data_IF_786831509924
#
_entry.id   IF_786831509924
#
_cell.length_a   1.000
_cell.length_b   1.000
_cell.length_c   1.000
_cell.angle_alpha   90.00
_cell.angle_beta   90.00
_cell.angle_gamma   90.00
#
_symmetry.space_group_name_H-M   'P 1'
#
loop_
_entity.id
_entity.type
_entity.pdbx_description
1 polymer ?
#
# COMPACT_ATOMS: atom_id res chain seq x y z
N UNK A 1 -28.44 32.66 76.92
CA UNK A 1 -27.88 33.02 75.51
C UNK A 1 -26.70 32.14 75.36
N UNK A 2 -26.58 31.32 74.03
CA UNK A 2 -25.29 30.98 74.08
C UNK A 2 -25.12 30.34 72.69
N UNK A 3 -25.04 30.47 71.48
CA UNK A 3 -25.46 29.67 69.69
C UNK A 3 -24.56 29.09 69.92
N UNK A 4 -24.94 27.47 69.37
CA UNK A 4 -23.70 26.84 68.67
C UNK A 4 -23.78 26.65 67.09
N UNK A 5 -22.21 27.07 66.61
CA UNK A 5 -22.66 27.30 65.23
C UNK A 5 -21.99 26.35 64.69
N UNK A 6 -22.89 25.70 63.52
CA UNK A 6 -22.61 24.46 62.64
C UNK A 6 -21.66 24.76 61.72
N UNK A 7 -20.29 24.02 61.59
CA UNK A 7 -19.21 24.30 60.94
C UNK A 7 -19.86 23.48 59.82
N UNK A 8 -19.82 23.82 58.35
CA UNK A 8 -19.67 23.25 57.34
C UNK A 8 -18.69 22.94 57.01
N UNK A 9 -18.06 21.46 56.45
CA UNK A 9 -16.86 20.99 55.97
C UNK A 9 -17.62 21.60 54.25
N UNK A 10 -16.65 22.24 54.07
CA UNK A 10 -17.00 21.91 52.15
C UNK A 10 -16.04 21.74 51.33
N UNK A 11 -15.62 20.31 51.31
CA UNK A 11 -14.25 19.65 50.61
C UNK A 11 -14.41 19.89 49.44
N UNK A 12 -13.87 21.05 48.83
CA UNK A 12 -13.55 21.33 47.31
C UNK A 12 -12.76 19.80 46.41
N UNK A 13 -13.52 19.08 45.94
CA UNK A 13 -12.56 17.90 44.55
C UNK A 13 -12.15 18.93 43.95
N UNK A 14 -10.80 19.02 43.85
CA UNK A 14 -10.16 19.36 42.68
C UNK A 14 -9.93 18.27 41.58
N UNK A 15 -10.95 18.06 40.69
CA UNK A 15 -10.71 17.27 39.62
C UNK A 15 -9.64 17.58 38.79
N UNK A 16 -7.98 16.90 39.12
CA UNK A 16 -7.54 16.80 38.03
C UNK A 16 -7.82 16.53 36.53
N UNK A 17 -7.49 17.40 35.49
CA UNK A 17 -7.87 16.55 34.40
C UNK A 17 -6.63 16.37 33.74
N UNK A 18 -6.64 15.12 33.90
CA UNK A 18 -4.75 14.53 33.32
C UNK A 18 -4.64 14.76 31.97
N UNK A 19 -3.76 16.03 31.40
CA UNK A 19 -3.21 16.24 30.15
C UNK A 19 -3.84 15.06 28.77
N UNK A 20 -4.65 15.10 28.23
CA UNK A 20 -4.46 14.27 26.73
C UNK A 20 -3.42 14.25 25.85
N UNK A 21 -2.64 13.17 26.15
CA UNK A 21 -1.63 13.26 24.95
C UNK A 21 -1.89 13.49 23.80
N UNK A 22 -1.45 14.08 23.14
CA UNK A 22 -1.35 14.29 21.96
C UNK A 22 -0.88 13.17 21.09
N UNK A 23 -1.86 12.30 20.18
CA UNK A 23 -1.23 11.04 19.52
C UNK A 23 -0.60 12.18 18.83
N UNK A 24 0.75 12.09 18.06
CA UNK A 24 1.16 12.78 17.10
C UNK A 24 0.07 12.29 15.52
N UNK A 25 0.33 13.41 14.49
CA UNK A 25 -0.78 13.41 13.28
C UNK A 25 0.02 12.46 12.43
N UNK A 26 -0.70 11.62 11.44
CA UNK A 26 -0.32 10.55 10.61
C UNK A 26 0.35 11.53 9.37
N UNK A 27 1.41 10.56 8.81
CA UNK A 27 2.53 10.62 8.06
C UNK A 27 2.49 9.99 6.94
N UNK A 28 2.52 10.65 5.53
CA UNK A 28 2.83 9.17 4.73
C UNK A 28 4.41 9.35 4.13
N UNK A 29 4.92 7.92 4.37
CA UNK A 29 6.14 7.67 3.60
C UNK A 29 6.03 6.98 2.64
N UNK A 30 7.17 6.57 1.80
CA UNK A 30 7.51 6.09 0.50
C UNK A 30 8.06 4.75 1.47
N UNK A 31 7.52 3.73 1.75
CA UNK A 31 8.31 2.76 2.48
C UNK A 31 8.62 1.52 1.32
N UNK A 32 10.07 1.09 0.79
CA UNK A 32 10.28 0.32 0.10
C UNK A 32 11.65 -0.96 0.58
N UNK A 33 11.00 -2.33 0.40
CA UNK A 33 11.59 -3.67 0.72
C UNK A 33 12.63 -3.73 0.10
N UNK A 34 13.71 -3.85 -0.29
CA UNK A 34 14.84 -4.88 -1.32
C UNK A 34 15.24 -6.22 -0.94
N UNK A 35 14.82 -7.38 -1.23
CA UNK A 35 15.00 -8.60 -1.11
C UNK A 35 16.60 -8.66 -1.55
N UNK A 36 16.89 -9.94 -1.86
CA UNK A 36 18.48 -10.41 -2.30
C UNK A 36 17.85 -9.87 -3.64
N UNK A 37 16.81 -10.26 -4.61
CA UNK A 37 17.18 -10.42 -5.85
C UNK A 37 16.01 -9.83 -6.68
N UNK A 38 15.27 -8.83 -5.44
CA UNK A 38 13.94 -7.90 -6.08
C UNK A 38 13.37 -7.08 -4.87
N UNK A 39 12.59 -5.80 -5.71
CA UNK A 39 11.78 -5.13 -4.70
C UNK A 39 10.48 -6.26 -3.79
N UNK A 40 10.55 -6.20 -2.35
CA UNK A 40 9.80 -7.00 -2.36
C UNK A 40 8.57 -6.14 -2.34
N UNK A 41 8.45 -4.67 -1.86
CA UNK A 41 7.39 -3.79 -1.58
C UNK A 41 8.17 -2.69 -2.07
N UNK A 42 7.15 -1.88 -2.47
CA UNK A 42 7.58 -0.43 -2.42
C UNK A 42 6.31 0.30 -2.72
N UNK A 43 6.31 1.40 -1.92
CA UNK A 43 5.23 2.58 -2.84
C UNK A 43 4.39 3.44 -0.87
N UNK A 44 3.48 4.27 -1.53
CA UNK A 44 3.19 5.20 -0.25
C UNK A 44 2.58 4.42 1.57
N UNK A 45 3.29 4.70 2.32
CA UNK A 45 2.58 3.96 3.48
C UNK A 45 2.07 5.16 4.48
N UNK A 46 1.06 5.66 5.12
CA UNK A 46 0.59 6.52 5.62
C UNK A 46 0.43 5.71 6.97
N UNK A 47 0.90 6.14 8.12
CA UNK A 47 1.32 5.54 9.39
C UNK A 47 1.33 6.66 10.04
N UNK A 48 1.06 6.07 11.90
CA UNK A 48 1.12 6.99 12.97
C UNK A 48 1.91 6.24 13.95
N UNK A 49 1.81 6.44 15.34
CA UNK A 49 2.43 5.59 16.45
C UNK A 49 1.45 4.55 16.31
N UNK A 50 2.02 3.34 16.60
CA UNK A 50 1.32 2.18 16.38
C UNK A 50 1.94 1.06 16.99
N UNK A 51 1.71 -0.37 17.47
CA UNK A 51 2.44 -1.53 17.39
C UNK A 51 2.56 -1.83 16.53
N UNK A 52 3.85 -2.95 16.64
CA UNK A 52 3.99 -3.49 15.89
C UNK A 52 4.09 -5.04 16.00
N UNK A 53 3.64 -5.86 15.16
CA UNK A 53 3.15 -7.09 15.04
C UNK A 53 3.32 -8.07 13.90
N UNK A 54 4.16 -9.29 14.13
CA UNK A 54 4.28 -10.57 13.11
C UNK A 54 2.74 -10.74 12.39
N UNK A 55 2.75 -11.33 11.93
CA UNK A 55 1.74 -11.57 11.30
C UNK A 55 1.36 -13.41 11.57
N UNK A 56 2.22 -13.67 12.14
CA UNK A 56 2.28 -15.64 12.62
C UNK A 56 2.80 -14.96 13.98
N UNK A 57 1.90 -15.77 14.74
CA UNK A 57 2.29 -16.21 15.98
C UNK A 57 3.80 -17.02 15.94
N UNK A 58 4.79 -16.36 15.85
CA UNK A 58 5.85 -17.24 16.17
C UNK A 58 6.80 -17.75 17.09
N UNK A 59 6.29 -19.04 17.47
CA UNK A 59 6.47 -19.82 18.92
C UNK A 59 8.21 -20.01 18.86
N UNK A 60 8.74 -19.61 17.96
CA UNK A 60 10.74 -19.84 18.06
C UNK A 60 11.67 -19.29 18.93
N UNK A 61 10.59 -17.55 18.94
CA UNK A 61 11.26 -16.45 20.02
C UNK A 61 11.13 -16.48 21.60
N UNK A 62 12.17 -17.68 22.01
CA UNK A 62 12.48 -17.92 23.73
C UNK A 62 12.85 -16.27 23.78
N UNK A 63 12.47 -15.85 24.91
CA UNK A 63 13.02 -15.00 25.72
C UNK A 63 12.92 -13.40 24.99
N UNK A 64 10.93 -12.31 24.60
CA UNK A 64 10.90 -11.77 25.09
C UNK A 64 9.54 -11.83 25.88
N UNK A 65 9.47 -11.11 27.03
CA UNK A 65 8.36 -10.63 27.51
C UNK A 65 7.08 -10.29 26.95
N UNK A 66 5.89 -10.99 25.94
CA UNK A 66 5.04 -10.64 25.16
C UNK A 66 3.86 -10.25 25.99
N UNK A 67 4.19 -9.87 27.32
CA UNK A 67 3.29 -8.86 28.12
C UNK A 67 3.43 -7.60 27.65
N UNK A 68 4.34 -7.04 27.03
CA UNK A 68 4.85 -5.39 26.95
C UNK A 68 3.96 -5.39 25.32
N UNK A 69 3.58 -4.12 25.05
CA UNK A 69 3.25 -3.71 23.49
C UNK A 69 4.39 -3.15 22.89
N UNK A 70 4.72 -3.87 21.83
CA UNK A 70 6.13 -3.50 20.88
C UNK A 70 5.44 -2.13 20.33
N UNK A 71 5.23 -1.05 20.89
CA UNK A 71 4.73 0.72 20.46
C UNK A 71 6.17 0.96 19.56
N UNK A 72 5.76 1.34 18.41
CA UNK A 72 6.89 1.77 17.58
C UNK A 72 6.73 3.72 17.57
N UNK A 73 7.26 4.32 18.64
CA UNK A 73 6.98 5.28 19.11
C UNK A 73 8.14 6.70 18.78
N UNK A 74 9.46 5.80 18.85
CA UNK A 74 10.54 6.99 18.79
C UNK A 74 11.12 7.33 19.97
N UNK A 75 10.52 6.87 21.06
CA UNK A 75 11.18 7.20 22.35
C UNK A 75 12.29 6.27 23.06
N UNK A 76 12.54 6.82 24.26
CA UNK A 76 13.72 6.56 24.58
C UNK A 76 13.74 4.86 25.02
N UNK A 77 12.07 4.63 25.58
CA UNK A 77 11.72 3.18 25.62
C UNK A 77 12.22 1.67 24.42
N UNK A 78 12.34 2.80 23.05
CA UNK A 78 12.58 2.39 22.32
C UNK A 78 14.27 2.48 21.21
N UNK A 79 14.70 3.04 22.33
CA UNK A 79 16.41 3.43 21.89
C UNK A 79 15.92 4.63 21.01
N UNK A 80 14.45 5.46 21.06
CA UNK A 80 14.76 6.78 19.97
C UNK A 80 15.18 8.01 21.08
N UNK A 81 15.22 9.31 20.70
CA UNK A 81 15.43 10.47 21.12
C UNK A 81 14.23 11.34 21.00
N UNK A 82 13.27 10.73 20.43
CA UNK A 82 11.58 11.45 20.57
C UNK A 82 11.63 11.93 22.06
N UNK A 83 11.15 12.86 22.54
CA UNK A 83 10.55 12.99 24.37
C UNK A 83 9.57 12.79 24.17
N UNK A 84 8.56 12.75 23.13
CA UNK A 84 7.10 12.51 22.82
C UNK A 84 7.27 11.13 21.84
N UNK A 85 6.00 10.38 21.56
CA UNK A 85 5.22 9.63 20.70
C UNK A 85 5.67 10.23 19.36
N UNK A 86 6.15 9.68 18.83
CA UNK A 86 6.27 10.41 17.03
C UNK A 86 6.37 9.15 16.03
N UNK A 87 5.06 9.31 14.77
CA UNK A 87 5.91 8.15 14.17
C UNK A 87 6.89 7.50 13.75
N UNK A 88 7.11 6.67 12.76
CA UNK A 88 8.06 5.90 12.61
C UNK A 88 8.32 4.90 11.64
N UNK A 89 9.91 5.11 11.34
CA UNK A 89 10.03 3.54 9.96
C UNK A 89 9.17 2.34 10.45
N UNK A 90 9.19 2.04 11.77
CA UNK A 90 8.62 0.65 11.85
C UNK A 90 7.45 0.47 12.44
N UNK A 91 7.05 1.62 12.60
CA UNK A 91 5.54 2.48 12.62
C UNK A 91 4.89 2.28 10.98
N UNK A 92 5.77 2.45 10.35
CA UNK A 92 5.25 2.36 8.56
C UNK A 92 5.58 1.02 8.23
N UNK A 93 6.67 0.29 8.65
CA UNK A 93 6.66 -1.50 8.38
C UNK A 93 5.41 -2.14 8.94
N UNK A 94 5.04 -1.58 10.48
CA UNK A 94 3.48 -2.12 11.08
C UNK A 94 2.81 -1.94 9.76
N UNK A 95 2.41 -0.90 9.46
CA UNK A 95 1.34 -0.41 8.99
C UNK A 95 1.47 -0.94 7.40
N UNK A 96 2.09 -1.41 6.91
CA UNK A 96 2.19 -2.38 5.72
C UNK A 96 1.97 -3.14 5.82
N UNK A 97 2.33 -3.97 7.29
CA UNK A 97 1.84 -5.23 7.64
C UNK A 97 0.57 -5.72 8.34
N UNK A 98 -0.19 -4.82 8.33
CA UNK A 98 -1.18 -4.83 8.83
C UNK A 98 -2.65 -4.41 7.09
N UNK A 99 -1.65 -3.72 6.68
CA UNK A 99 -2.00 -3.98 4.91
C UNK A 99 -2.29 -5.34 4.27
N UNK A 100 -2.05 -5.91 4.79
CA UNK A 100 -1.75 -7.61 4.21
C UNK A 100 -0.18 -7.98 3.67
N UNK A 101 0.83 -6.76 4.51
CA UNK A 101 2.06 -7.61 3.92
C UNK A 101 2.29 -8.76 4.90
N UNK A 102 2.81 -9.71 4.30
CA UNK A 102 3.45 -11.03 5.07
C UNK A 102 4.70 -10.69 5.75
N UNK A 103 4.86 -10.74 6.81
CA UNK A 103 6.37 -11.13 7.36
C UNK A 103 6.41 -11.72 8.42
N UNK A 104 7.57 -13.13 8.87
CA UNK A 104 7.88 -13.63 9.88
C UNK A 104 9.09 -12.82 10.70
N UNK A 105 9.17 -12.97 11.58
CA UNK A 105 10.57 -12.73 12.65
C UNK A 105 10.47 -12.61 14.14
N UNK A 106 11.31 -12.26 14.33
CA UNK A 106 11.60 -12.09 16.33
C UNK A 106 11.80 -10.86 17.16
N UNK A 107 11.41 -10.51 17.87
CA UNK A 107 11.43 -9.55 18.59
C UNK A 107 12.80 -9.39 19.16
N UNK A 108 13.65 -8.48 18.86
CA UNK A 108 14.99 -8.08 19.85
C UNK A 108 14.81 -6.81 20.80
N UNK A 109 14.66 -7.07 22.14
CA UNK A 109 14.73 -5.83 23.08
C UNK A 109 15.93 -5.21 22.80
N UNK A 110 15.32 -3.58 22.21
CA UNK A 110 16.82 -2.53 22.28
C UNK A 110 17.26 -2.41 20.48
N UNK A 111 16.83 -3.64 19.98
CA UNK A 111 16.77 -3.73 18.47
C UNK A 111 15.40 -3.77 17.90
N UNK A 112 14.63 -3.64 18.13
CA UNK A 112 13.40 -3.91 17.54
C UNK A 112 13.17 -5.15 16.78
N UNK A 113 12.45 -5.27 15.78
CA UNK A 113 12.00 -6.30 14.67
C UNK A 113 12.80 -6.84 14.20
N UNK A 114 13.64 -8.13 14.13
CA UNK A 114 14.32 -8.95 12.80
C UNK A 114 13.48 -9.68 12.11
N UNK A 115 13.54 -9.69 10.99
CA UNK A 115 12.88 -10.25 10.18
C UNK A 115 13.64 -11.63 9.36
N UNK A 116 12.57 -12.85 9.03
CA UNK A 116 13.17 -14.47 8.60
C UNK A 116 12.54 -13.89 7.39
N UNK A 117 11.52 -13.83 7.05
CA UNK A 117 10.96 -13.23 5.93
C UNK A 117 9.68 -11.87 5.87
N UNK A 118 10.07 -11.46 4.32
CA UNK A 118 9.02 -10.92 3.74
C UNK A 118 8.22 -11.00 2.65
N UNK A 119 7.43 -11.02 2.74
CA UNK A 119 5.90 -12.01 1.52
C UNK A 119 6.18 -13.71 1.71
N UNK A 120 7.37 -13.72 0.33
CA UNK A 120 7.83 -15.44 0.48
C UNK A 120 8.97 -15.17 0.06
N UNK A 121 9.74 -14.15 0.81
CA UNK A 121 10.84 -13.47 0.45
C UNK A 121 11.68 -14.24 1.90
N UNK A 122 12.71 -15.22 1.82
CA UNK A 122 13.55 -15.26 3.11
C UNK A 122 14.81 -14.11 3.05
N UNK A 123 15.01 -13.62 4.10
CA UNK A 123 15.73 -12.29 4.80
C UNK A 123 16.78 -12.73 6.34
N UNK A 124 16.34 -13.63 6.14
CA UNK A 124 16.94 -13.93 7.55
C UNK A 124 18.41 -13.64 7.85
N UNK A 125 18.94 -12.87 8.89
CA UNK A 125 20.18 -12.64 8.91
C UNK A 125 21.32 -14.11 8.57
N UNK A 126 22.47 -14.05 7.42
CA UNK A 126 23.64 -14.44 6.61
C UNK A 126 24.66 -14.08 7.66
N UNK A 127 24.82 -15.29 8.42
CA UNK A 127 26.30 -15.20 9.18
C UNK A 127 27.62 -15.30 8.13
N UNK A 128 26.92 -16.02 6.86
CA UNK A 128 28.20 -15.58 6.32
C UNK A 128 28.95 -14.79 5.32
N UNK A 129 27.65 -14.25 5.16
CA UNK A 129 27.79 -12.45 4.52
C UNK A 129 27.75 -11.32 5.33
N UNK A 130 26.53 -11.75 6.55
CA UNK A 130 26.92 -10.71 7.03
C UNK A 130 25.05 -9.86 6.80
N UNK A 131 24.37 -9.78 6.12
CA UNK A 131 23.55 -9.73 5.07
C UNK A 131 22.20 -9.79 6.68
N UNK A 132 21.17 -8.85 5.82
CA UNK A 132 19.57 -8.84 7.00
C UNK A 132 19.49 -7.80 5.85
N UNK A 133 18.32 -7.35 7.07
CA UNK A 133 17.17 -6.14 6.34
C UNK A 133 18.18 -4.62 7.21
N UNK A 134 19.24 -4.05 6.17
CA UNK A 134 19.49 -2.96 6.57
C UNK A 134 18.73 -2.23 6.60
N UNK A 135 18.67 -1.11 7.48
CA UNK A 135 17.82 0.04 7.53
C UNK A 135 18.11 1.46 7.26
N UNK A 136 17.42 2.27 6.40
CA UNK A 136 18.02 3.23 5.91
C UNK A 136 16.76 4.39 5.63
N UNK A 137 17.05 5.67 5.95
CA UNK A 137 15.83 6.49 6.57
C UNK A 137 16.43 7.97 5.61
N UNK A 138 15.54 8.44 4.24
CA UNK A 138 16.59 9.48 3.73
C UNK A 138 17.46 8.99 2.81
N UNK A 139 17.71 7.71 2.76
CA UNK A 139 19.62 7.86 2.11
C UNK A 139 20.36 7.39 3.18
N UNK A 140 20.23 7.86 4.10
CA UNK A 140 20.82 7.51 5.99
C UNK A 140 20.63 6.22 6.45
N UNK A 141 22.19 5.35 6.91
CA UNK A 141 22.06 4.06 7.25
C UNK A 141 21.37 4.67 8.90
N UNK A 142 20.20 3.56 9.16
CA UNK A 142 20.01 3.97 10.55
C UNK A 142 20.83 3.37 11.89
N UNK A 143 21.34 4.38 12.48
CA UNK A 143 21.59 4.67 13.96
C UNK A 143 21.17 3.58 14.95
N UNK A 144 19.65 3.86 14.91
CA UNK A 144 18.94 3.03 15.77
C UNK A 144 18.06 1.98 14.70
N UNK A 145 17.34 0.90 15.55
CA UNK A 145 16.58 0.38 15.05
C UNK A 145 15.10 0.86 14.37
N UNK A 146 14.27 0.34 13.52
CA UNK A 146 13.62 1.11 12.62
C UNK A 146 11.77 1.61 13.59
N UNK A 147 11.69 1.23 15.05
CA UNK A 147 11.06 1.39 16.25
C UNK A 147 11.20 3.17 16.83
N UNK A 148 12.98 3.23 16.54
CA UNK A 148 13.26 4.23 17.18
C UNK A 148 13.28 5.37 16.59
N UNK A 149 13.65 5.25 14.88
CA UNK A 149 13.87 6.09 14.21
C UNK A 149 12.42 6.99 13.34
N UNK A 150 12.59 8.04 13.90
CA UNK A 150 11.22 9.06 13.54
C UNK A 150 11.06 9.42 12.02
N UNK A 151 10.19 9.41 11.63
CA UNK A 151 9.45 9.74 9.96
C UNK A 151 9.03 10.70 10.42
N UNK A 152 8.94 11.52 8.87
CA UNK A 152 8.05 12.56 8.90
C UNK A 152 7.65 12.26 7.00
N UNK A 153 6.13 13.07 6.86
CA UNK A 153 5.70 13.40 5.52
C UNK A 153 7.11 13.18 4.77
N UNK A 154 6.27 12.66 3.87
CA UNK A 154 7.64 12.86 2.68
C UNK A 154 9.02 11.82 2.96
N UNK A 155 9.21 11.32 3.97
CA UNK A 155 10.22 10.24 4.33
C UNK A 155 10.54 9.01 3.32
N UNK A 156 11.64 9.10 2.95
CA UNK A 156 12.03 7.79 1.91
C UNK A 156 12.58 6.45 3.08
N UNK A 157 11.68 5.45 3.53
CA UNK A 157 12.50 4.50 4.15
C UNK A 157 12.85 3.00 3.61
N UNK A 158 13.73 2.33 3.77
CA UNK A 158 13.94 1.62 3.12
C UNK A 158 14.58 0.55 3.56
N UNK A 159 14.03 -0.61 3.30
CA UNK A 159 14.64 -1.95 4.73
C UNK A 159 15.63 -2.98 3.26
N UNK A 160 16.89 -2.90 3.18
CA UNK A 160 17.66 -3.56 2.22
C UNK A 160 18.37 -5.04 2.67
N UNK A 161 18.12 -6.12 1.61
CA UNK A 161 18.59 -7.09 2.42
C UNK A 161 20.40 -7.01 1.85
N UNK A 162 21.32 -6.72 3.02
CA UNK A 162 22.42 -6.21 2.53
C UNK A 162 22.92 -5.69 3.93
N UNK A 163 25.00 -5.91 3.84
CA UNK A 163 25.11 -6.00 5.24
C UNK A 163 25.34 -4.34 5.56
N UNK A 164 25.18 -3.17 4.67
CA UNK A 164 24.92 -1.65 5.06
C UNK A 164 26.49 -1.41 4.45
N UNK A 165 27.23 -2.45 3.39
CA UNK A 165 28.11 -1.46 3.13
C UNK A 165 27.91 -1.31 1.13
N UNK A 166 27.17 -1.33 1.25
CA UNK A 166 26.57 -1.80 -0.88
C UNK A 166 26.11 -0.59 -0.83
N UNK A 167 26.70 -0.21 -2.48
CA UNK A 167 26.08 1.14 -2.60
C UNK A 167 24.79 1.22 -3.19
N UNK A 168 24.34 2.26 -2.80
CA UNK A 168 22.54 2.07 -2.87
C UNK A 168 22.56 3.20 -4.09
N UNK A 169 21.70 2.62 -4.97
CA UNK A 169 21.39 3.25 -6.13
C UNK A 169 20.44 3.94 -5.63
N UNK A 170 20.20 5.58 -6.78
CA UNK A 170 19.67 6.32 -6.47
C UNK A 170 18.99 6.66 -7.72
N UNK A 171 17.81 6.43 -8.66
CA UNK A 171 16.96 6.81 -9.66
C UNK A 171 16.36 8.18 -9.77
N UNK A 172 16.94 8.45 -10.56
CA UNK A 172 15.78 10.08 -11.18
C UNK A 172 15.61 10.11 -12.93
N UNK A 173 14.47 10.52 -13.29
CA UNK A 173 14.39 10.08 -14.64
C UNK A 173 13.85 11.40 -15.01
N UNK A 174 14.18 12.08 -16.28
CA UNK A 174 14.02 13.62 -16.64
C UNK A 174 13.61 13.69 -18.47
N UNK A 175 12.65 13.70 -18.77
CA UNK A 175 11.43 14.19 -18.01
C UNK A 175 10.62 13.30 -17.51
N UNK A 176 9.82 13.49 -16.52
CA UNK A 176 8.74 12.86 -16.23
C UNK A 176 7.80 11.91 -16.56
N UNK A 177 7.58 12.87 -18.10
CA UNK A 177 6.44 12.59 -18.87
C UNK A 177 7.17 12.91 -20.71
N UNK A 178 7.33 11.89 -20.92
CA UNK A 178 7.75 11.52 -22.70
C UNK A 178 6.82 11.24 -23.35
N UNK A 179 6.74 11.79 -24.88
CA UNK A 179 5.48 11.01 -25.75
C UNK A 179 6.10 10.40 -26.51
N UNK A 180 5.36 9.19 -27.02
CA UNK A 180 5.46 8.07 -27.83
C UNK A 180 6.88 8.33 -28.85
N UNK A 181 7.17 7.04 -28.77
CA UNK A 181 8.33 7.26 -29.33
C UNK A 181 9.89 8.18 -29.07
N UNK A 182 9.51 9.38 -28.20
CA UNK A 182 10.73 9.67 -27.60
C UNK A 182 11.79 8.95 -26.37
N UNK A 183 12.82 9.30 -26.04
CA UNK A 183 13.45 9.61 -25.28
C UNK A 183 13.14 10.21 -24.31
N UNK A 184 14.02 9.58 -23.16
CA UNK A 184 14.43 10.64 -21.57
C UNK A 184 16.31 10.27 -21.34
N UNK A 185 15.92 10.51 -20.11
CA UNK A 185 17.42 10.52 -19.50
C UNK A 185 17.02 9.91 -18.16
N UNK A 186 17.80 9.01 -17.73
CA UNK A 186 17.69 8.07 -16.39
C UNK A 186 19.19 8.53 -15.60
N UNK A 187 19.42 9.10 -14.24
CA UNK A 187 20.19 9.32 -13.88
C UNK A 187 20.51 8.68 -12.50
N UNK A 188 21.66 7.93 -12.22
CA UNK A 188 21.76 6.90 -11.07
C UNK A 188 22.65 7.64 -10.65
N UNK A 189 22.57 7.73 -9.00
CA UNK A 189 23.35 7.88 -8.26
C UNK A 189 23.53 7.33 -6.83
N UNK A 190 24.64 7.51 -6.07
CA UNK A 190 24.69 6.68 -4.92
C UNK A 190 23.60 7.35 -4.14
N UNK A 191 22.65 6.59 -3.33
CA UNK A 191 21.59 7.18 -2.35
C UNK A 191 22.33 8.40 -1.01
N UNK A 192 23.75 7.60 -0.88
CA UNK A 192 24.38 7.88 0.50
C UNK A 192 25.08 9.36 0.21
N UNK A 193 25.58 9.83 -1.03
CA UNK A 193 26.45 10.59 -1.56
C UNK A 193 26.80 11.48 -2.58
N UNK A 194 25.36 11.37 -2.93
CA UNK A 194 24.55 11.87 -4.37
C UNK A 194 26.36 11.53 -5.40
N UNK A 195 26.81 10.86 -5.57
CA UNK A 195 27.76 10.70 -6.37
C UNK A 195 27.51 9.76 -8.10
N UNK A 196 27.84 10.40 -9.24
CA UNK A 196 27.30 9.58 -10.40
C UNK A 196 27.75 7.96 -10.33
N UNK A 197 26.81 6.85 -10.41
CA UNK A 197 26.98 5.82 -10.32
C UNK A 197 27.45 5.70 -12.11
N UNK A 198 28.29 5.12 -12.34
CA UNK A 198 28.73 4.11 -13.51
C UNK A 198 28.30 2.64 -13.62
N UNK A 199 28.20 2.37 -14.73
CA UNK A 199 27.96 1.00 -15.26
C UNK A 199 26.38 0.23 -14.18
N UNK A 200 25.65 0.92 -14.11
CA UNK A 200 24.56 0.62 -13.41
C UNK A 200 23.49 0.59 -14.84
N UNK A 201 22.41 -0.45 -14.51
CA UNK A 201 21.64 -0.80 -15.92
C UNK A 201 20.43 -0.29 -15.38
N UNK A 202 19.57 0.57 -16.76
CA UNK A 202 18.25 0.89 -16.27
C UNK A 202 17.70 0.67 -17.81
N UNK A 203 16.75 0.06 -18.08
CA UNK A 203 15.96 0.15 -19.05
C UNK A 203 16.75 -1.54 -20.14
N UNK A 204 17.55 -1.93 -19.87
CA UNK A 204 18.39 -2.49 -20.14
C UNK A 204 19.40 -1.89 -21.12
N UNK A 205 20.15 -0.51 -20.87
CA UNK A 205 21.04 -0.12 -20.69
C UNK A 205 22.37 0.66 -19.92
N UNK A 206 23.13 0.53 -19.83
CA UNK A 206 24.11 0.68 -19.05
C UNK A 206 24.72 2.60 -18.73
N UNK A 207 24.67 2.99 -17.33
CA UNK A 207 25.24 4.36 -17.43
C UNK A 207 26.04 4.43 -17.42
N UNK A 208 26.91 6.22 -18.09
CA UNK A 208 28.11 6.42 -18.03
C UNK A 208 28.55 6.84 -16.95
N UNK A 209 30.05 7.40 -17.10
CA UNK A 209 30.64 7.58 -16.44
C UNK A 209 30.25 9.34 -15.10
N UNK A 210 29.12 9.76 -16.11
CA UNK A 210 28.16 10.77 -15.38
C UNK A 210 26.95 10.34 -14.67
N UNK A 211 26.97 8.59 -14.89
CA UNK A 211 25.92 8.22 -14.44
C UNK A 211 24.38 8.03 -14.75
N UNK A 212 24.66 8.67 -16.22
CA UNK A 212 23.49 8.86 -16.81
C UNK A 212 23.50 8.22 -18.30
N UNK A 213 22.08 7.68 -18.77
CA UNK A 213 21.32 6.74 -19.85
C UNK A 213 20.20 7.09 -20.35
N UNK A 214 20.36 6.84 -21.24
CA UNK A 214 19.10 7.36 -22.44
C UNK A 214 18.00 5.98 -22.29
N UNK A 215 17.03 6.18 -22.09
CA UNK A 215 15.87 5.34 -21.73
C UNK A 215 14.96 5.62 -22.51
N UNK A 216 13.94 4.81 -23.04
CA UNK A 216 13.33 4.46 -24.42
C UNK A 216 13.79 4.72 -25.68
N UNK A 217 13.32 4.52 -26.71
CA UNK A 217 12.36 5.22 -26.89
C UNK A 217 11.22 4.09 -26.56
N UNK A 218 9.67 4.80 -26.03
CA UNK A 218 9.01 4.04 -25.67
C UNK A 218 7.65 3.91 -26.53
N UNK A 219 7.45 2.98 -27.26
CA UNK A 219 5.88 3.72 -28.26
C UNK A 219 4.59 3.44 -27.46
N UNK A 220 4.61 2.68 -26.62
CA UNK A 220 3.15 2.63 -26.12
C UNK A 220 3.39 3.41 -24.69
N UNK A 221 1.70 3.79 -24.65
CA UNK A 221 1.48 4.62 -23.77
C UNK A 221 1.52 4.18 -22.10
N UNK A 222 1.00 5.35 -21.18
CA UNK A 222 1.10 4.88 -19.83
C UNK A 222 2.03 4.83 -18.84
N UNK A 223 1.59 4.89 -17.67
CA UNK A 223 2.59 5.16 -16.25
C UNK A 223 3.85 3.79 -16.55
N UNK A 224 4.96 4.29 -16.49
CA UNK A 224 6.21 3.08 -16.72
C UNK A 224 6.85 3.26 -15.15
N UNK A 225 7.42 2.46 -14.68
CA UNK A 225 8.38 2.39 -13.11
C UNK A 225 9.52 1.80 -13.35
N UNK A 226 11.03 2.78 -13.76
CA UNK A 226 11.97 2.12 -14.00
C UNK A 226 12.92 1.81 -12.73
N UNK A 227 13.82 0.82 -12.65
CA UNK A 227 14.88 0.66 -11.91
C UNK A 227 16.06 0.51 -12.46
N UNK A 228 17.28 0.59 -11.44
CA UNK A 228 18.27 0.90 -11.76
C UNK A 228 19.08 -0.18 -11.02
N UNK A 229 19.83 -1.25 -11.58
CA UNK A 229 20.07 -2.63 -11.08
C UNK A 229 21.85 -2.62 -10.94
N UNK A 230 22.91 -3.01 -10.36
CA UNK A 230 24.09 -3.16 -10.94
C UNK A 230 24.69 -4.18 -9.66
N UNK A 231 25.22 -4.71 -10.22
CA UNK A 231 25.92 -6.43 -9.17
C UNK A 231 26.85 -5.62 -8.20
N UNK A 232 26.41 -6.25 -7.40
CA UNK A 232 26.80 -5.59 -5.71
C UNK A 232 26.49 -4.43 -5.29
N UNK A 233 25.48 -4.00 -5.75
CA UNK A 233 24.33 -3.01 -5.30
C UNK A 233 23.42 -3.27 -5.11
N UNK A 234 22.41 -2.18 -3.62
CA UNK A 234 21.33 -1.97 -3.64
C UNK A 234 20.40 -1.78 -4.46
N UNK A 235 19.35 -2.02 -5.07
CA UNK A 235 18.56 -1.40 -6.44
C UNK A 235 18.13 -0.32 -6.06
N UNK A 236 17.60 0.53 -7.12
CA UNK A 236 17.36 2.18 -7.13
C UNK A 236 15.68 2.20 -6.35
N UNK A 237 15.23 3.18 -6.32
CA UNK A 237 14.00 3.44 -5.70
C UNK A 237 13.58 3.16 -7.29
N UNK A 238 11.83 3.16 -7.36
CA UNK A 238 11.23 3.41 -8.72
C UNK A 238 11.07 4.75 -9.43
N UNK A 239 11.92 5.09 -10.62
CA UNK A 239 12.11 6.23 -11.58
C UNK A 239 10.89 5.73 -12.43
N UNK A 240 9.94 6.87 -11.62
CA UNK A 240 8.78 7.06 -12.99
C UNK A 240 8.89 7.75 -14.04
N UNK A 241 8.65 6.95 -15.20
CA UNK A 241 8.03 8.43 -16.30
C UNK A 241 6.73 7.75 -17.13
N UNK A 242 6.14 8.74 -17.25
CA UNK A 242 4.64 8.90 -17.94
C UNK A 242 5.09 8.74 -19.46
N UNK A 243 4.27 7.92 -20.49
CA UNK A 243 3.95 8.30 -21.68
C UNK A 243 2.75 8.46 -22.04
N UNK A 244 2.50 9.11 -22.85
CA UNK A 244 1.73 10.29 -23.36
C UNK A 244 1.85 11.49 -24.56
N UNK A 245 0.75 11.42 -25.34
CA UNK A 245 0.72 12.19 -26.45
C UNK A 245 0.19 13.80 -25.80
N UNK A 246 -0.26 13.32 -24.32
CA UNK A 246 -1.39 14.53 -24.13
C UNK A 246 -2.85 14.31 -24.06
N UNK A 247 -3.23 13.54 -25.50
CA UNK A 247 -4.66 13.62 -25.78
C UNK A 247 -4.89 12.24 -25.89
N UNK A 248 -4.46 11.36 -25.53
CA UNK A 248 -4.32 9.92 -25.11
C UNK A 248 -5.17 8.73 -24.29
N UNK A 249 -5.54 10.08 -22.55
CA UNK A 249 -6.63 9.59 -21.65
C UNK A 249 -4.92 8.78 -20.74
N UNK A 250 -3.71 8.65 -20.92
CA UNK A 250 -2.86 7.79 -20.39
C UNK A 250 -2.20 9.08 -19.10
N UNK A 251 -2.04 8.48 -18.31
CA UNK A 251 -1.47 9.56 -16.77
C UNK A 251 -1.86 10.83 -16.13
N UNK A 252 -3.45 10.27 -16.69
CA UNK A 252 -4.40 11.76 -16.29
C UNK A 252 -4.55 12.95 -17.15
N UNK A 253 -3.90 12.56 -18.33
CA UNK A 253 -4.57 13.25 -19.62
C UNK A 253 -5.34 13.22 -20.29
N UNK A 254 -5.98 14.41 -20.95
CA UNK A 254 -7.30 14.16 -21.25
C UNK A 254 -7.33 14.03 -22.66
N UNK A 255 -8.10 13.11 -23.38
CA UNK A 255 -8.66 12.89 -24.36
C UNK A 255 -8.97 13.97 -25.35
N UNK A 256 -8.64 15.02 -26.22
CA UNK A 256 -9.91 15.88 -26.60
C UNK A 256 -10.86 15.13 -27.58
N UNK A 257 -12.08 15.14 -27.35
CA UNK A 257 -12.81 15.04 -28.28
C UNK A 257 -12.89 15.25 -29.49
N UNK A 258 -12.80 14.45 -30.56
CA UNK A 258 -13.01 14.00 -32.04
C UNK A 258 -14.57 14.84 -32.41
N UNK A 259 -14.26 16.06 -32.60
CA UNK A 259 -15.53 16.50 -33.26
C UNK A 259 -16.63 16.17 -33.86
N UNK A 260 -17.46 15.58 -33.54
CA UNK A 260 -18.77 14.53 -34.02
C UNK A 260 -18.88 14.88 -35.57
N UNK A 261 -18.37 13.58 -36.49
CA UNK A 261 -18.93 13.56 -37.92
C UNK A 261 -19.97 13.24 -37.60
N UNK A 262 -20.75 14.30 -37.13
CA UNK A 262 -22.29 14.06 -37.02
C UNK A 262 -23.07 15.43 -38.00
N UNK A 263 -23.72 14.53 -39.04
CA UNK A 263 -24.26 15.87 -39.65
C UNK A 263 -26.07 15.57 -39.34
N UNK A 264 -25.68 15.51 -37.53
CA UNK A 264 -27.02 15.33 -36.81
C UNK A 264 -27.11 16.98 -35.90
N UNK A 265 -28.36 17.60 -36.00
CA UNK A 265 -28.06 18.84 -35.14
C UNK A 265 -27.84 19.23 -33.32
N UNK A 266 -26.79 20.13 -34.12
CA UNK A 266 -26.08 21.05 -33.43
C UNK A 266 -26.70 21.56 -31.97
N UNK A 267 -26.27 20.47 -30.57
CA UNK A 267 -26.97 21.38 -28.94
C UNK A 267 -26.19 21.45 -28.16
N UNK A 268 -25.32 20.20 -28.63
CA UNK A 268 -24.12 20.00 -27.41
C UNK A 268 -22.98 20.95 -27.65
N UNK A 269 -22.99 22.19 -26.67
CA UNK A 269 -21.83 22.92 -26.39
C UNK A 269 -20.91 21.79 -25.82
N UNK A 270 -19.68 21.63 -26.97
CA UNK A 270 -18.22 21.17 -26.56
C UNK A 270 -17.89 21.99 -25.38
N UNK A 271 -18.51 23.29 -24.60
CA UNK A 271 -17.79 24.07 -24.16
C UNK A 271 -18.40 23.02 -22.60
N UNK A 272 -17.57 22.26 -22.26
CA UNK A 272 -17.57 21.32 -20.75
C UNK A 272 -17.64 19.54 -20.57
N UNK A 273 -17.33 18.66 -21.79
CA UNK A 273 -17.19 17.70 -21.57
C UNK A 273 -15.96 17.48 -21.51
N UNK A 274 -15.48 16.91 -20.78
CA UNK A 274 -14.24 16.62 -20.16
C UNK A 274 -14.12 14.96 -20.07
N UNK A 275 -13.03 13.95 -21.02
CA UNK A 275 -12.73 12.81 -21.29
C UNK A 275 -11.36 12.36 -21.06
N UNK A 276 -11.10 11.70 -20.29
CA UNK A 276 -9.84 10.95 -21.00
C UNK A 276 -9.66 9.79 -22.35
N UNK A 277 -11.01 10.24 -23.17
CA UNK A 277 -11.53 9.30 -24.55
C UNK A 277 -10.80 8.11 -24.50
N UNK A 278 -10.24 7.25 -24.03
CA UNK A 278 -10.57 5.83 -23.13
C UNK A 278 -11.96 5.73 -22.34
N UNK A 279 -12.26 6.61 -21.59
CA UNK A 279 -13.23 6.51 -20.90
C UNK A 279 -14.86 6.32 -21.01
N UNK A 280 -15.17 6.22 -22.32
CA UNK A 280 -16.70 6.31 -22.97
C UNK A 280 -17.55 8.03 -22.26
N UNK A 281 -16.63 9.10 -22.26
CA UNK A 281 -17.04 10.09 -22.27
C UNK A 281 -17.53 11.08 -23.82
N UNK A 282 -18.28 11.39 -23.82
CA UNK A 282 -18.25 12.75 -24.73
C UNK A 282 -18.11 11.93 -25.68
N UNK A 283 -18.37 11.47 -26.44
CA UNK A 283 -18.69 10.39 -27.62
C UNK A 283 -17.37 9.10 -27.74
N UNK A 284 -16.65 9.20 -26.87
CA UNK A 284 -15.48 8.33 -26.88
C UNK A 284 -15.18 7.16 -26.67
N UNK A 285 -14.53 6.15 -26.94
CA UNK A 285 -14.77 4.58 -26.64
C UNK A 285 -14.42 4.47 -25.35
N UNK A 286 -15.14 3.14 -24.89
CA UNK A 286 -14.88 2.78 -23.27
C UNK A 286 -14.10 1.88 -23.57
N UNK A 287 -12.79 1.92 -22.75
CA UNK A 287 -11.61 1.40 -23.28
C UNK A 287 -11.09 1.00 -21.22
N UNK A 288 -11.25 2.02 -20.46
CA UNK A 288 -10.88 1.87 -18.96
C UNK A 288 -11.69 0.88 -18.13
N UNK A 289 -10.86 0.35 -18.12
CA UNK A 289 -11.72 -0.70 -16.62
C UNK A 289 -12.46 -0.06 -15.65
N UNK A 290 -13.45 -0.39 -14.86
CA UNK A 290 -14.15 0.28 -13.79
C UNK A 290 -12.94 -0.09 -12.62
N UNK A 291 -13.10 0.67 -11.62
CA UNK A 291 -12.22 0.63 -10.21
C UNK A 291 -13.22 -0.11 -9.45
N UNK A 292 -12.67 -0.42 -8.25
CA UNK A 292 -13.86 -0.79 -7.37
C UNK A 292 -13.05 -0.44 -6.03
N UNK A 293 -14.08 -0.45 -4.98
CA UNK A 293 -13.51 0.04 -3.56
C UNK A 293 -14.50 -0.70 -2.69
N UNK A 294 -13.36 -1.43 -1.75
CA UNK A 294 -14.36 -2.21 -0.17
C UNK A 294 -14.85 -0.78 0.47
N UNK A 295 -16.11 -0.64 1.03
CA UNK A 295 -16.25 0.23 1.93
C UNK A 295 -16.70 0.16 3.43
N UNK A 296 -16.74 -1.26 3.39
CA UNK A 296 -17.34 -1.22 5.29
C UNK A 296 -16.46 -2.03 5.70
N UNK A 297 -15.43 -2.54 5.16
CA UNK A 297 -14.33 -4.15 5.72
C UNK A 297 -12.96 -2.91 5.74
N UNK A 298 -12.51 -3.57 6.67
CA UNK A 298 -11.00 -2.64 6.78
C UNK A 298 -9.96 -3.71 6.98
N UNK A 299 -8.94 -4.33 6.96
CA UNK A 299 -7.83 -4.84 7.14
C UNK A 299 -7.71 -4.33 8.67
N UNK A 300 -8.69 -5.31 9.35
CA UNK A 300 -8.16 -5.42 10.95
C UNK A 300 -8.55 -6.49 11.33
N UNK A 301 -8.88 -6.59 12.61
CA UNK A 301 -9.45 -7.72 13.77
C UNK A 301 -11.35 -7.57 13.89
N UNK A 302 -11.83 -8.07 13.63
CA UNK A 302 -13.06 -8.33 13.76
C UNK A 302 -14.19 -9.29 15.34
N UNK A 303 -14.81 -8.91 16.48
CA UNK A 303 -15.34 -10.45 17.06
C UNK A 303 -16.17 -10.72 15.90
N UNK A 304 -16.73 -11.84 16.36
CA UNK A 304 -17.96 -12.62 15.14
C UNK A 304 -19.18 -11.77 15.40
N UNK A 305 -19.53 -10.42 16.42
CA UNK A 305 -20.61 -9.78 16.44
C UNK A 305 -20.37 -8.67 15.57
N UNK A 306 -19.69 -8.53 15.17
CA UNK A 306 -18.76 -7.22 14.54
C UNK A 306 -18.19 -7.06 13.38
N UNK A 307 -18.07 -8.32 13.22
CA UNK A 307 -17.82 -8.82 11.27
C UNK A 307 -19.05 -8.87 10.44
N UNK A 308 -18.16 -8.30 9.59
CA UNK A 308 -19.48 -7.76 8.38
C UNK A 308 -20.00 -8.68 7.62
N UNK A 309 -21.35 -8.37 7.80
CA UNK A 309 -22.31 -9.71 7.05
C UNK A 309 -22.80 -9.09 5.65
N UNK A 310 -22.75 -7.73 6.01
CA UNK A 310 -23.18 -7.12 4.58
C UNK A 310 -21.83 -6.86 4.15
N UNK A 311 -21.28 -6.89 2.66
CA UNK A 311 -20.06 -6.22 2.05
C UNK A 311 -20.70 -5.00 1.05
N UNK A 312 -20.45 -4.26 1.09
CA UNK A 312 -20.26 -2.53 0.57
C UNK A 312 -19.16 -2.12 0.06
N UNK A 313 -19.39 -2.03 -1.06
CA UNK A 313 -18.76 -1.02 -1.65
C UNK A 313 -18.75 0.06 -3.53
N UNK A 314 -18.00 0.38 -3.52
CA UNK A 314 -18.37 1.31 -5.27
C UNK A 314 -17.63 0.64 -6.07
N UNK A 315 -18.35 0.71 -7.50
CA UNK A 315 -17.56 0.84 -8.84
C UNK A 315 -18.00 1.98 -10.06
N UNK A 316 -16.80 1.89 -10.28
CA UNK A 316 -17.01 2.82 -11.18
C UNK A 316 -15.26 3.48 -11.70
N UNK A 317 -15.12 5.08 -12.55
CA UNK A 317 -14.30 5.55 -12.73
C UNK A 317 -13.41 6.51 -11.81
N UNK A 318 -12.37 6.60 -11.23
CA UNK A 318 -11.96 7.78 -10.27
C UNK A 318 -11.67 8.93 -11.18
N UNK A 319 -12.54 9.91 -9.91
CA UNK A 319 -11.64 11.58 -10.12
C UNK A 319 -10.99 12.13 -8.98
N UNK A 320 -10.23 12.43 -9.95
CA UNK A 320 -9.06 12.81 -8.93
C UNK A 320 -8.13 12.20 -7.78
N UNK A 321 -8.60 10.69 -7.66
CA UNK A 321 -8.10 9.47 -6.92
C UNK A 321 -8.62 9.44 -5.64
N UNK A 322 -9.66 10.14 -5.99
CA UNK A 322 -10.56 9.60 -4.42
C UNK A 322 -12.10 9.43 -4.58
N UNK A 323 -12.68 10.41 -5.46
CA UNK A 323 -14.25 10.15 -5.32
C UNK A 323 -14.28 9.11 -6.96
N UNK A 324 -15.28 8.50 -6.65
CA UNK A 324 -15.95 7.46 -7.89
C UNK A 324 -16.75 7.98 -8.68
N UNK A 325 -16.65 8.56 -9.71
CA UNK A 325 -18.17 9.13 -10.97
C UNK A 325 -18.59 7.20 -11.43
N UNK A 326 -19.74 7.65 -12.00
CA UNK A 326 -20.36 6.47 -13.30
C UNK A 326 -19.73 6.32 -13.81
N UNK A 327 -19.51 4.62 -13.90
CA UNK A 327 -18.83 4.15 -15.49
C UNK A 327 -19.61 4.45 -16.39
N UNK A 328 -19.46 5.55 -17.73
CA UNK A 328 -20.16 5.93 -18.96
C UNK A 328 -20.56 4.42 -19.67
N UNK A 329 -20.42 3.68 -19.15
CA UNK A 329 -20.91 2.31 -20.10
C UNK A 329 -21.56 1.50 -19.36
N UNK A 330 -22.19 1.63 -17.93
CA UNK A 330 -22.55 1.58 -16.43
C UNK A 330 -21.42 0.54 -16.56
N UNK A 331 -22.06 -0.03 -15.09
CA UNK A 331 -21.50 -1.51 -14.59
C UNK A 331 -21.95 -2.63 -15.22
N UNK A 332 -21.34 -3.83 -15.71
CA UNK A 332 -21.66 -4.59 -16.21
C UNK A 332 -22.09 -5.78 -15.16
N UNK A 333 -20.98 -5.68 -14.14
CA UNK A 333 -20.96 -6.92 -13.09
C UNK A 333 -20.07 -6.37 -12.12
N UNK A 334 -20.23 -6.93 -10.65
CA UNK A 334 -19.41 -6.90 -9.97
C UNK A 334 -18.84 -8.01 -9.00
N UNK A 335 -17.77 -8.22 -8.99
CA UNK A 335 -17.21 -9.59 -8.88
C UNK A 335 -16.61 -10.09 -7.68
N UNK A 336 -16.61 -10.50 -6.75
CA UNK A 336 -16.16 -10.83 -5.06
C UNK A 336 -15.60 -11.56 -5.12
N UNK A 337 -14.37 -12.28 -5.04
CA UNK A 337 -13.95 -13.69 -4.05
C UNK A 337 -13.56 -13.39 -2.59
N UNK A 338 -14.03 -14.12 -1.89
CA UNK A 338 -14.08 -14.14 -0.48
C UNK A 338 -12.82 -15.76 0.08
N UNK A 339 -11.65 -15.42 0.61
CA UNK A 339 -11.56 -16.55 1.02
C UNK A 339 -11.67 -16.73 2.62
N UNK A 340 -11.17 -17.64 3.25
CA UNK A 340 -10.53 -17.98 5.06
C UNK A 340 -9.77 -18.90 4.98
N UNK A 341 -9.09 -19.00 5.84
CA UNK A 341 -8.20 -19.25 6.14
C UNK A 341 -7.99 -19.66 7.81
N UNK A 342 -8.10 -20.66 8.53
CA UNK A 342 -8.11 -21.46 9.77
C UNK A 342 -7.81 -22.42 10.35
N UNK A 343 -6.62 -21.99 11.28
CA UNK A 343 -5.79 -23.63 11.67
C UNK A 343 -4.93 -23.34 9.94
N UNK A 344 -4.83 -24.79 9.18
CA UNK A 344 -3.96 -25.06 8.45
C UNK A 344 -4.37 -25.08 7.08
N UNK A 345 -5.93 -24.91 7.31
CA UNK A 345 -6.85 -25.77 6.40
C UNK A 345 -7.37 -24.35 5.72
N UNK A 346 -7.97 -24.16 4.55
CA UNK A 346 -8.29 -23.54 3.55
C UNK A 346 -9.63 -23.44 3.04
N UNK A 347 -10.80 -22.30 2.72
CA UNK A 347 -11.57 -22.20 1.86
C UNK A 347 -11.73 -21.20 1.18
N UNK A 348 -12.92 -21.12 0.15
CA UNK A 348 -13.44 -20.39 -0.76
C UNK A 348 -15.08 -20.11 -0.51
N UNK A 349 -15.40 -19.07 -0.69
CA UNK A 349 -16.76 -19.11 -0.56
C UNK A 349 -17.09 -19.20 -2.53
N UNK A 350 -17.61 -19.86 -2.31
CA UNK A 350 -18.62 -20.06 -3.97
C UNK A 350 -20.04 -19.30 -3.33
N UNK A 351 -20.10 -18.41 -4.66
CA UNK A 351 -21.04 -17.56 -4.83
C UNK A 351 -22.68 -18.73 -5.38
N UNK A 352 -22.53 -19.66 -6.00
CA UNK A 352 -23.89 -20.09 -6.41
C UNK A 352 -24.12 -21.14 -5.19
N UNK A 353 -23.65 -21.82 -4.35
CA UNK A 353 -24.02 -22.38 -3.44
C UNK A 353 -24.21 -21.89 -1.90
N UNK A 354 -23.74 -20.30 -2.34
CA UNK A 354 -23.14 -19.51 -1.07
C UNK A 354 -22.85 -19.91 0.66
N UNK A 355 -21.85 -21.16 0.30
CA UNK A 355 -21.43 -21.89 1.30
C UNK A 355 -19.87 -21.65 1.03
N UNK A 356 -19.04 -21.77 2.57
CA UNK A 356 -18.01 -22.04 2.46
C UNK A 356 -17.19 -23.19 1.92
N UNK A 357 -16.56 -23.66 0.71
CA UNK A 357 -16.11 -24.84 0.32
C UNK A 357 -14.92 -24.96 0.63
N UNK A 358 -14.18 -26.42 1.32
CA UNK A 358 -12.94 -26.38 1.38
C UNK A 358 -12.20 -26.25 0.04
N UNK A 359 -10.76 -25.50 -0.18
CA UNK A 359 -9.82 -25.29 -1.55
C UNK A 359 -9.12 -26.14 -0.92
N UNK A 360 -8.61 -27.08 -2.08
CA UNK A 360 -7.75 -27.77 -2.44
C UNK A 360 -6.16 -27.44 -2.20
N UNK A 361 -5.27 -27.77 -1.50
CA UNK A 361 -3.72 -27.34 -1.33
C UNK A 361 -3.73 -25.52 -0.70
N UNK A 362 -3.10 -24.97 -1.23
CA UNK A 362 -2.66 -23.94 -0.25
C UNK A 362 -3.67 -22.48 -0.34
N UNK A 363 -3.30 -21.96 0.64
CA UNK A 363 -4.17 -20.86 0.92
C UNK A 363 -3.37 -19.44 0.26
N UNK A 364 -3.63 -17.97 -0.39
CA UNK A 364 -3.01 -17.67 -1.00
C UNK A 364 -3.61 -16.57 -2.14
N UNK A 365 -2.94 -15.24 -2.46
CA UNK A 365 -3.85 -14.59 -3.22
C UNK A 365 -3.39 -15.42 -4.55
N UNK A 366 -5.08 -15.37 -5.41
CA UNK A 366 -5.26 -15.52 -6.39
C UNK A 366 -6.07 -16.75 -6.00
N UNK A 367 -6.26 -17.12 -5.43
CA UNK A 367 -6.85 -18.39 -4.80
C UNK A 367 -8.34 -18.73 -5.02
N UNK A 368 -9.29 -19.19 -4.75
CA UNK A 368 -10.99 -19.79 -4.82
C UNK A 368 -11.65 -19.10 -6.47
N UNK A 369 -12.72 -19.09 -6.41
CA UNK A 369 -13.65 -18.78 -7.39
C UNK A 369 -14.01 -17.11 -7.41
N UNK A 370 -14.31 -16.31 -8.50
CA UNK A 370 -14.94 -14.97 -8.65
C UNK A 370 -16.74 -15.21 -8.52
N UNK A 371 -16.98 -14.48 -8.29
CA UNK A 371 -18.72 -14.91 -8.06
C UNK A 371 -19.19 -13.59 -8.60
N UNK A 372 -20.43 -13.10 -9.08
CA UNK A 372 -21.02 -11.96 -8.81
C UNK A 372 -21.98 -11.43 -7.74
N UNK A 373 -21.88 -10.17 -7.82
CA UNK A 373 -22.81 -9.66 -6.48
C UNK A 373 -23.43 -8.39 -7.29
N UNK A 374 -23.39 -8.47 -8.59
CA UNK A 374 -24.35 -7.47 -8.96
C UNK A 374 -23.72 -6.57 -10.15
N UNK A 375 -24.80 -5.22 -10.58
CA UNK A 375 -24.23 -4.73 -11.68
C UNK A 375 -24.72 -3.09 -11.77
N UNK A 376 -24.36 -2.93 -10.08
CA UNK A 376 -24.58 -1.47 -9.81
C UNK A 376 -23.61 -0.81 -9.37
N UNK A 377 -22.81 0.23 -9.50
CA UNK A 377 -22.02 1.10 -9.31
C UNK A 377 -22.03 1.45 -7.29
N UNK A 378 -22.87 1.33 -7.06
CA UNK A 378 -23.41 0.46 -5.48
C UNK A 378 -24.08 0.13 -5.05
N UNK A 379 -22.82 -0.80 -4.55
CA UNK A 379 -23.08 -2.06 -4.84
C UNK A 379 -23.04 -2.97 -2.55
N UNK A 380 -23.65 -3.58 -2.53
CA UNK A 380 -23.87 -4.94 -1.44
C UNK A 380 -23.89 -5.86 -1.74
N UNK A 381 -23.67 -6.85 -0.75
CA UNK A 381 -23.81 -8.34 -0.86
C UNK A 381 -23.70 -8.95 0.35
N UNK A 382 -25.13 -9.04 0.99
CA UNK A 382 -25.13 -9.64 2.61
C UNK A 382 -24.99 -11.18 2.26
N UNK A 383 -23.88 -11.32 2.79
CA UNK A 383 -23.31 -12.93 3.29
C UNK A 383 -24.24 -13.56 3.66
N UNK A 384 -25.26 -14.64 3.67
CA UNK A 384 -25.75 -15.85 3.54
C UNK A 384 -26.12 -16.31 5.89
N UNK A 385 -24.77 -16.13 6.18
CA UNK A 385 -24.35 -16.22 7.59
C UNK A 385 -23.26 -15.59 7.59
N UNK A 386 -23.25 -15.65 9.45
CA UNK A 386 -22.38 -14.86 9.95
C UNK A 386 -21.35 -15.33 9.60
N UNK A 387 -20.12 -14.29 9.49
CA UNK A 387 -18.28 -14.84 9.29
C UNK A 387 -18.65 -15.89 10.44
N UNK A 388 -17.67 -16.97 10.45
CA UNK A 388 -17.29 -17.61 11.50
C UNK A 388 -15.32 -17.53 11.81
N UNK A 389 -14.72 -17.69 12.78
CA UNK A 389 -13.35 -17.08 12.87
C UNK A 389 -12.90 -17.72 12.02
N UNK A 390 -11.78 -16.79 12.01
CA UNK A 390 -10.38 -17.17 10.56
C UNK A 390 -9.71 -15.30 9.69
N UNK A 391 -8.81 -15.83 9.19
CA UNK A 391 -8.07 -14.69 8.29
C UNK A 391 -9.06 -14.92 7.17
N UNK A 392 -9.42 -13.84 6.51
CA UNK A 392 -10.24 -13.35 5.31
C UNK A 392 -9.48 -12.57 4.62
N UNK A 393 -9.79 -13.13 3.37
CA UNK A 393 -8.78 -12.28 2.39
C UNK A 393 -10.02 -11.77 1.35
N UNK A 394 -10.48 -10.81 0.92
CA UNK A 394 -11.55 -9.94 -0.48
C UNK A 394 -11.00 -9.63 -1.13
N UNK A 395 -11.19 -9.85 -2.32
CA UNK A 395 -10.57 -9.46 -3.79
C UNK A 395 -12.48 -9.33 -4.08
N UNK A 396 -11.79 -7.80 -5.00
CA UNK A 396 -13.27 -7.33 -5.73
C UNK A 396 -12.60 -6.79 -7.28
N UNK A 397 -13.49 -6.86 -8.60
CA UNK A 397 -13.53 -5.81 -9.47
C UNK A 397 -14.62 -5.96 -9.86
N UNK A 398 -14.87 -4.35 -10.76
CA UNK A 398 -16.00 -4.93 -12.05
C UNK A 398 -15.81 -4.91 -13.00
N UNK A 399 -16.36 -5.17 -14.42
CA UNK A 399 -16.56 -5.35 -15.56
C UNK A 399 -17.85 -4.05 -16.00
N UNK A 400 -17.63 -3.40 -17.29
CA UNK A 400 -17.88 -2.12 -17.27
C UNK A 400 -19.50 -3.07 -18.75
N UNK A 401 -19.72 -2.61 -19.31
CA UNK A 401 -21.27 -2.86 -20.41
C UNK A 401 -19.62 -2.95 -21.38
N UNK A 402 -19.02 -2.78 -21.62
CA UNK A 402 -17.85 -2.66 -23.07
C UNK A 402 -17.01 -4.20 -22.89
N UNK A 403 -16.97 -4.59 -21.35
CA UNK A 403 -16.26 -5.54 -21.37
C UNK A 403 -15.23 -5.23 -20.54
N UNK A 404 -14.52 -4.11 -19.94
CA UNK A 404 -13.44 -3.71 -19.54
C UNK A 404 -13.09 -4.22 -18.01
N UNK A 405 -12.19 -4.88 -17.61
CA UNK A 405 -11.93 -5.34 -15.93
C UNK A 405 -10.63 -4.82 -15.57
N UNK A 406 -10.84 -4.07 -14.19
CA UNK A 406 -9.40 -4.27 -13.47
C UNK A 406 -9.18 -5.21 -12.34
N UNK A 407 -8.24 -6.20 -13.00
CA UNK A 407 -7.70 -7.17 -11.88
C UNK A 407 -6.46 -7.09 -11.35
N UNK A 408 -6.04 -5.67 -11.23
CA UNK A 408 -4.83 -4.91 -10.66
C UNK A 408 -5.58 -5.12 -8.98
N UNK A 409 -4.66 -5.90 -8.02
CA UNK A 409 -4.68 -5.57 -6.73
C UNK A 409 -4.32 -4.77 -6.25
N UNK A 410 -5.30 -3.60 -5.39
CA UNK A 410 -4.75 -2.34 -4.69
C UNK A 410 -5.28 -2.86 -3.27
N UNK A 411 -4.18 -2.54 -2.57
CA UNK A 411 -4.08 -2.61 -0.82
C UNK A 411 -5.46 -1.93 -0.39
N UNK A 412 -6.44 -1.99 0.22
CA UNK A 412 -7.10 -1.56 1.37
C UNK A 412 -8.33 -0.46 -0.07
N UNK A 413 -8.05 -1.01 -1.02
CA UNK A 413 -9.18 -0.26 -1.74
C UNK A 413 -10.16 -1.76 -2.69
N UNK A 414 -9.69 -2.39 -3.12
CA UNK A 414 -10.30 -3.79 -3.83
C UNK A 414 -9.73 -4.70 -3.25
N UNK A 415 -8.70 -4.83 -2.51
CA UNK A 415 -7.90 -6.02 -2.01
C UNK A 415 -7.68 -6.27 -0.50
N UNK A 416 -8.48 -6.72 0.80
CA UNK A 416 -8.76 -6.47 1.64
C UNK A 416 -8.16 -7.91 2.32
N UNK A 417 -7.79 -7.62 3.85
CA UNK A 417 -7.49 -9.05 4.84
C UNK A 417 -7.54 -8.69 6.17
N UNK A 418 -8.42 -9.22 7.00
CA UNK A 418 -8.83 -9.30 8.19
C UNK A 418 -9.21 -10.21 8.80
N UNK A 419 -9.16 -10.79 10.03
CA UNK A 419 -9.49 -11.15 11.24
C UNK A 419 -11.01 -11.40 11.42
N UNK A 420 -11.42 -13.04 11.87
CA UNK A 420 -12.87 -12.95 12.89
C UNK A 420 -11.87 -13.87 14.07
N UNK A 421 -12.29 -13.13 15.32
CA UNK A 421 -12.14 -13.98 16.78
C UNK A 421 -13.87 -14.35 16.59
#
# INVERSE_FOLDING_TARGET
MKNHLRLLAFTAAASALLPATAIAAPVTVTLRIEGPTSTIFEGPVTTDVRTFKFAADNPSSAAVDESQPQVCDGTAANGGTSTSPVPTAGAAVAAALEGGLAATGTWFGGFGPGFDSVGSTDVTYDVATGRYLAEYEDWDYGTAGICAQPVKDGSQVLLAYASGSEQLLKLAVDPATLKPGQTGTATVTDGMTDTAVAGAIVDGRTTGADGKVQIGPFTSTGPRILKAEKPGAIRSNGGQVCVTDGADGACGTVKPIAAPNVTQSATISSTGCQSFGDDGRCGTPDDMPPLVRLGNVTSKTYTRATAPRELKGQAGNFKNGTDFIADPSGIKDVKLRITRYFGSKCWTFDGESEKFTALKGSCGTGKGKFFSVGNKAGWSYLLPAKLKAGKYRIEAFAVDGKGNSDKVRRWNKNHVVFRVK
#
